data_IF_631723021305
#
_entry.id   IF_631723021305
#
_cell.length_a   1.000
_cell.length_b   1.000
_cell.length_c   1.000
_cell.angle_alpha   90.00
_cell.angle_beta   90.00
_cell.angle_gamma   90.00
#
_symmetry.space_group_name_H-M   'P 1'
#
loop_
_entity.id
_entity.type
_entity.pdbx_description
1 polymer ?
#
# COMPACT_ATOMS: atom_id res chain seq x y z
N UNK A 1 -1.28 48.23 -9.76
CA UNK A 1 -1.69 47.19 -10.60
C UNK A 1 -1.43 46.23 -10.36
N UNK A 2 -0.06 45.95 -10.87
CA UNK A 2 1.14 44.92 -10.25
C UNK A 2 1.01 44.41 -9.00
N UNK A 3 1.04 45.08 -7.52
CA UNK A 3 0.57 44.53 -6.39
C UNK A 3 -0.69 44.06 -6.12
N UNK A 4 -1.78 44.44 -6.30
CA UNK A 4 -3.28 43.85 -6.63
C UNK A 4 -3.54 42.66 -7.27
N UNK A 5 -2.81 42.80 -8.55
CA UNK A 5 -2.38 41.50 -9.63
C UNK A 5 -2.03 40.35 -8.29
N UNK A 6 -0.90 40.17 -8.01
CA UNK A 6 -0.21 39.43 -6.80
C UNK A 6 -0.55 39.15 -5.54
N UNK A 7 -1.35 40.09 -4.98
CA UNK A 7 -2.73 40.09 -3.68
C UNK A 7 -3.68 39.18 -4.28
N UNK A 8 -4.06 39.01 -5.52
CA UNK A 8 -5.56 38.12 -6.17
C UNK A 8 -4.79 37.21 -6.13
N UNK A 9 -3.49 36.67 -6.44
CA UNK A 9 -2.61 35.12 -6.94
C UNK A 9 -2.41 34.67 -5.19
N UNK A 10 -1.90 35.38 -4.45
CA UNK A 10 -1.99 34.65 -3.39
C UNK A 10 -2.89 34.71 -2.65
N UNK A 11 -4.12 35.47 -2.98
CA UNK A 11 -5.28 35.32 -1.94
C UNK A 11 -6.22 33.99 -2.41
N UNK A 12 -6.64 33.78 -3.85
CA UNK A 12 -6.29 32.64 -4.47
C UNK A 12 -5.82 31.21 -3.87
N UNK A 13 -4.54 31.43 -4.10
CA UNK A 13 -3.54 30.25 -3.97
C UNK A 13 -3.72 30.13 -2.54
N UNK A 14 -4.06 30.90 -1.47
CA UNK A 14 -4.35 30.94 -0.03
C UNK A 14 -5.88 29.46 0.36
N UNK A 15 -6.53 30.09 -0.97
CA UNK A 15 -7.68 29.03 -0.79
C UNK A 15 -7.52 28.08 -1.60
N UNK A 16 -7.37 28.05 -2.73
CA UNK A 16 -6.70 26.74 -3.18
C UNK A 16 -6.01 25.82 -2.49
N UNK A 17 -5.23 26.16 -1.64
CA UNK A 17 -3.72 25.45 -0.37
C UNK A 17 -5.54 24.72 0.13
N UNK A 18 -6.15 25.91 0.80
CA UNK A 18 -7.01 24.82 1.84
C UNK A 18 -7.99 23.86 1.52
N UNK A 19 -8.60 24.04 -0.11
CA UNK A 19 -9.30 22.95 -0.41
C UNK A 19 -8.23 21.87 -1.87
N UNK A 20 -7.31 22.22 -2.04
CA UNK A 20 -5.53 21.18 -1.90
C UNK A 20 -5.55 20.38 -1.20
N UNK A 21 -5.55 20.62 -0.15
CA UNK A 21 -5.59 19.55 1.12
C UNK A 21 -6.55 18.34 1.09
N UNK A 22 -8.08 18.76 0.92
CA UNK A 22 -9.01 17.94 0.94
C UNK A 22 -8.93 17.31 -0.59
N UNK A 23 -8.46 17.34 -0.92
CA UNK A 23 -8.18 17.12 -2.80
C UNK A 23 -6.93 16.08 -2.62
N UNK A 24 -6.15 16.65 -2.22
CA UNK A 24 -4.45 15.70 -1.96
C UNK A 24 -4.58 14.59 -1.32
N UNK A 25 -6.22 14.19 0.10
CA UNK A 25 -6.07 13.49 0.67
C UNK A 25 -7.07 12.21 0.13
N UNK A 26 -7.74 12.52 -1.46
CA UNK A 26 -8.10 11.41 -2.36
C UNK A 26 -7.16 10.85 -2.36
N UNK A 27 -7.08 9.45 -2.22
CA UNK A 27 -6.26 7.92 -2.24
C UNK A 27 -5.94 7.97 -3.61
N UNK A 28 -6.81 7.95 -4.76
CA UNK A 28 -6.86 7.97 -6.29
C UNK A 28 -6.07 8.61 -6.76
N UNK A 29 -6.05 10.23 -6.27
CA UNK A 29 -5.24 11.22 -7.49
C UNK A 29 -3.90 11.10 -7.58
N UNK A 30 -3.58 11.07 -9.31
CA UNK A 30 -2.30 11.25 -9.40
C UNK A 30 -1.83 12.71 -9.21
N UNK A 31 -0.82 13.41 -9.64
CA UNK A 31 -0.46 14.61 -10.12
C UNK A 31 -1.62 15.49 -11.31
N UNK A 32 -1.49 15.31 -12.38
CA UNK A 32 -2.61 15.41 -13.19
C UNK A 32 -3.85 16.09 -12.61
N UNK A 33 -4.31 15.02 -11.65
CA UNK A 33 -5.80 15.20 -11.28
C UNK A 33 -5.90 16.35 -10.14
N UNK A 34 -4.55 16.38 -9.31
CA UNK A 34 -4.71 17.22 -8.34
C UNK A 34 -4.59 18.89 -9.10
N UNK A 35 -3.70 18.85 -10.27
CA UNK A 35 -3.26 20.27 -11.14
C UNK A 35 -5.08 20.49 -11.93
N UNK A 36 -5.65 19.41 -12.53
CA UNK A 36 -6.85 19.72 -13.00
C UNK A 36 -7.99 20.27 -12.22
N UNK A 37 -7.68 20.12 -11.17
CA UNK A 37 -9.39 20.08 -10.00
C UNK A 37 -8.44 21.22 -9.21
N UNK A 38 -7.18 21.96 -9.50
CA UNK A 38 -6.94 23.49 -8.83
C UNK A 38 -6.89 24.35 -10.10
N UNK A 39 -7.08 23.60 -11.24
CA UNK A 39 -7.39 24.85 -12.06
C UNK A 39 -8.15 24.98 -12.34
N UNK A 40 -9.48 23.71 -12.20
CA UNK A 40 -10.97 23.92 -11.85
C UNK A 40 -11.25 24.81 -11.08
N UNK A 41 -10.63 24.64 -10.18
CA UNK A 41 -10.87 25.55 -8.43
C UNK A 41 -10.56 27.03 -8.99
N UNK A 42 -9.80 27.24 -9.51
CA UNK A 42 -9.10 28.57 -9.91
C UNK A 42 -9.77 29.94 -11.26
N UNK A 43 -10.36 28.58 -11.75
CA UNK A 43 -11.58 29.13 -12.95
C UNK A 43 -12.73 29.45 -12.26
N UNK A 44 -13.81 28.84 -11.60
CA UNK A 44 -14.32 28.74 -10.45
C UNK A 44 -14.86 30.18 -10.02
N UNK A 45 -13.30 30.49 -9.32
CA UNK A 45 -13.32 31.57 -8.07
C UNK A 45 -13.08 33.19 -8.72
N UNK A 46 -12.81 32.45 -10.33
CA UNK A 46 -12.52 33.50 -11.59
C UNK A 46 -10.83 34.63 -10.92
N UNK A 47 -10.12 33.53 -10.14
CA UNK A 47 -8.69 34.00 -10.12
C UNK A 47 -8.02 33.84 -11.07
N UNK A 48 -6.58 34.71 -11.14
CA UNK A 48 -6.04 35.16 -11.96
C UNK A 48 -5.39 33.45 -12.01
N UNK A 49 -4.60 33.44 -13.53
CA UNK A 49 -3.85 31.88 -13.83
C UNK A 49 -2.55 32.22 -13.20
N UNK A 50 -2.15 31.45 -12.54
CA UNK A 50 -0.94 31.86 -12.17
C UNK A 50 0.36 30.78 -13.37
N UNK A 51 1.39 30.83 -13.56
CA UNK A 51 2.37 29.87 -14.25
C UNK A 51 1.63 28.37 -14.18
N UNK A 52 1.56 27.85 -15.24
CA UNK A 52 1.72 26.18 -15.14
C UNK A 52 2.90 25.49 -14.15
N UNK A 53 3.79 26.38 -13.78
CA UNK A 53 5.23 25.68 -13.05
C UNK A 53 5.08 26.03 -11.45
N UNK A 54 3.91 26.91 -11.23
CA UNK A 54 3.56 27.04 -9.95
C UNK A 54 2.38 26.32 -9.58
N UNK A 55 1.51 26.23 -10.70
CA UNK A 55 0.50 25.04 -10.41
C UNK A 55 0.82 23.77 -9.51
N UNK A 56 2.21 23.41 -10.93
CA UNK A 56 2.89 21.84 -10.25
C UNK A 56 3.58 21.76 -9.51
N UNK A 57 4.34 22.98 -9.32
CA UNK A 57 4.94 22.79 -7.49
C UNK A 57 4.01 22.86 -6.47
N UNK A 58 2.76 23.50 -6.65
CA UNK A 58 1.63 23.09 -5.27
C UNK A 58 0.93 22.04 -5.55
N UNK A 59 1.23 21.47 -6.10
CA UNK A 59 0.69 19.64 -6.29
C UNK A 59 1.32 19.29 -5.63
N UNK A 60 2.52 19.18 -5.97
CA UNK A 60 3.35 18.11 -5.23
C UNK A 60 3.86 18.25 -3.94
N UNK A 61 3.73 19.65 -3.36
CA UNK A 61 3.94 20.13 -1.98
C UNK A 61 2.19 19.99 -1.04
N UNK A 62 1.89 20.13 -2.12
CA UNK A 62 0.06 19.40 -1.78
C UNK A 62 0.51 18.38 -0.83
N UNK A 63 1.01 17.36 -2.25
CA UNK A 63 0.80 16.21 -2.22
C UNK A 63 1.59 15.46 -1.06
N UNK A 64 2.86 15.83 -0.80
CA UNK A 64 4.24 15.79 0.32
C UNK A 64 3.64 16.13 1.26
N UNK A 65 2.96 17.05 1.54
CA UNK A 65 2.14 17.69 3.04
C UNK A 65 1.13 15.96 2.92
N UNK A 66 0.08 15.69 2.52
CA UNK A 66 -0.53 14.45 2.91
C UNK A 66 0.02 13.58 2.77
N UNK A 67 1.33 13.04 2.75
CA UNK A 67 1.85 11.88 2.18
C UNK A 67 2.23 11.92 3.77
N UNK A 68 2.77 12.72 4.48
CA UNK A 68 3.77 13.25 5.69
C UNK A 68 2.95 13.42 6.89
N UNK A 69 1.85 13.87 6.78
CA UNK A 69 0.22 13.36 7.48
C UNK A 69 0.13 12.17 7.75
N UNK A 70 0.10 11.47 6.58
CA UNK A 70 -0.66 9.93 7.26
C UNK A 70 1.00 9.24 7.17
N UNK A 71 1.82 9.20 6.85
CA UNK A 71 3.45 8.64 7.54
C UNK A 71 3.48 8.42 9.45
N UNK A 72 2.74 10.17 9.17
CA UNK A 72 3.20 10.26 10.69
C UNK A 72 1.76 9.55 11.57
N UNK A 73 0.74 9.86 11.08
CA UNK A 73 -0.41 8.91 11.45
C UNK A 73 -0.40 7.56 11.75
N UNK A 74 0.56 6.74 10.79
CA UNK A 74 0.80 5.47 10.46
C UNK A 74 1.96 5.25 12.21
N UNK A 75 2.79 6.12 11.99
CA UNK A 75 3.84 6.07 12.98
C UNK A 75 3.53 6.14 14.33
N UNK A 76 2.57 7.07 14.42
CA UNK A 76 1.73 7.31 16.22
C UNK A 76 1.00 6.18 16.72
N UNK A 77 0.83 5.47 15.45
CA UNK A 77 -0.26 4.08 15.74
C UNK A 77 0.98 3.23 16.45
N UNK A 78 1.88 2.93 15.95
CA UNK A 78 2.68 1.82 16.26
C UNK A 78 3.26 1.45 17.66
N UNK A 79 3.18 1.13 18.01
CA UNK A 79 4.19 0.53 19.87
C UNK A 79 5.24 0.68 19.41
N UNK A 80 6.29 0.78 20.47
CA UNK A 80 7.73 0.88 20.62
C UNK A 80 8.38 -1.01 20.08
N UNK A 81 7.42 -1.56 20.65
CA UNK A 81 7.58 -3.39 20.00
C UNK A 81 7.78 -3.05 18.65
N UNK A 82 6.24 -3.00 18.18
CA UNK A 82 6.54 -2.96 16.69
C UNK A 82 7.53 -2.41 15.63
N UNK A 83 8.14 -1.03 16.32
CA UNK A 83 8.90 -0.05 15.54
C UNK A 83 10.32 -1.26 15.54
N UNK A 84 10.39 -1.94 17.03
CA UNK A 84 11.28 -2.47 17.15
C UNK A 84 11.59 -3.81 16.51
N UNK A 85 10.47 -4.25 16.06
CA UNK A 85 10.35 -5.06 14.79
C UNK A 85 10.92 -4.83 13.52
N UNK A 86 10.09 -3.65 13.05
CA UNK A 86 10.11 -3.07 11.81
C UNK A 86 11.98 -2.72 11.42
N UNK A 87 12.58 -2.46 12.60
CA UNK A 87 13.96 -2.10 12.86
C UNK A 87 14.97 -3.47 11.99
N UNK A 88 14.60 -4.68 12.52
CA UNK A 88 15.11 -5.63 12.60
C UNK A 88 15.22 -5.76 10.78
N UNK A 89 14.70 -5.48 10.07
CA UNK A 89 14.48 -5.48 8.66
C UNK A 89 15.76 -5.01 8.12
N UNK A 90 16.55 -3.91 8.26
CA UNK A 90 17.73 -3.14 8.20
C UNK A 90 19.21 -3.46 8.33
N UNK A 91 18.91 -4.68 9.67
CA UNK A 91 20.37 -5.23 10.40
C UNK A 91 20.74 -6.48 9.22
N UNK A 92 21.56 -6.59 8.46
CA UNK A 92 22.47 -7.98 8.51
C UNK A 92 23.03 -8.80 9.56
N UNK A 93 22.37 -10.06 9.54
CA UNK A 93 22.85 -10.80 10.43
C UNK A 93 23.87 -11.91 10.00
N UNK A 94 24.97 -12.16 11.04
CA UNK A 94 26.43 -12.40 10.65
C UNK A 94 26.16 -13.88 9.12
N UNK A 95 25.32 -14.48 9.13
CA UNK A 95 25.16 -16.05 8.44
C UNK A 95 24.51 -15.34 7.24
N UNK A 96 23.88 -13.94 7.00
CA UNK A 96 22.87 -13.45 5.63
C UNK A 96 23.94 -12.28 5.03
N UNK A 97 24.10 -12.21 3.61
CA UNK A 97 24.54 -11.48 3.05
C UNK A 97 23.66 -10.52 2.47
N UNK A 98 22.52 -10.63 2.82
CA UNK A 98 21.23 -9.49 2.46
C UNK A 98 20.47 -9.19 3.31
N UNK A 99 19.78 -7.85 4.06
CA UNK A 99 18.72 -7.28 4.86
C UNK A 99 17.90 -7.57 4.58
N UNK A 100 17.23 -7.83 5.99
CA UNK A 100 15.63 -9.00 5.32
C UNK A 100 14.88 -7.98 4.62
N UNK A 101 15.20 -6.62 4.55
CA UNK A 101 14.46 -5.72 3.89
C UNK A 101 14.64 -5.86 2.58
N UNK A 102 15.95 -6.08 1.42
CA UNK A 102 15.96 -6.77 0.60
C UNK A 102 15.26 -7.97 0.25
N UNK A 103 15.56 -8.86 1.18
CA UNK A 103 14.85 -10.30 1.23
C UNK A 103 13.21 -9.88 1.02
N UNK A 104 12.54 -9.07 1.63
CA UNK A 104 11.26 -8.62 1.52
C UNK A 104 10.92 -8.36 0.28
N UNK A 105 11.55 -7.70 -0.62
CA UNK A 105 11.08 -6.90 -1.41
C UNK A 105 11.82 -7.75 -2.69
N UNK A 106 12.83 -8.77 -2.52
CA UNK A 106 12.92 -10.09 -3.60
C UNK A 106 11.86 -10.29 -4.08
N UNK A 107 11.00 -10.41 -5.32
CA UNK A 107 10.02 -11.43 -5.66
C UNK A 107 10.26 -12.74 -6.39
N UNK A 108 9.48 -13.47 -5.40
CA UNK A 108 10.02 -15.13 -5.48
C UNK A 108 9.84 -15.93 -7.14
N UNK A 109 11.16 -16.01 -7.24
CA UNK A 109 10.78 -17.07 -8.48
C UNK A 109 9.99 -17.78 -9.01
N UNK A 110 9.58 -17.20 -10.34
CA UNK A 110 8.54 -18.02 -10.98
C UNK A 110 7.78 -19.10 -10.25
N UNK A 111 6.73 -19.47 -10.35
CA UNK A 111 5.55 -20.27 -9.80
C UNK A 111 5.28 -21.23 -10.80
N UNK A 112 6.83 -22.17 -10.31
CA UNK A 112 6.91 -23.77 -10.67
C UNK A 112 6.52 -24.53 -9.71
N UNK A 113 5.79 -25.83 -9.66
CA UNK A 113 5.71 -26.60 -8.84
C UNK A 113 6.37 -27.08 -7.69
N UNK A 114 7.96 -27.24 -8.30
CA UNK A 114 8.88 -27.35 -7.24
C UNK A 114 9.06 -26.02 -6.15
N UNK A 115 8.50 -25.26 -6.18
CA UNK A 115 8.58 -24.16 -5.37
C UNK A 115 7.39 -23.40 -4.16
N UNK A 116 6.61 -24.68 -3.79
CA UNK A 116 5.61 -24.58 -3.09
C UNK A 116 5.94 -24.46 -1.52
N UNK A 117 7.18 -25.35 -1.31
CA UNK A 117 7.85 -25.31 -0.17
C UNK A 117 8.52 -24.19 0.25
N UNK A 118 9.28 -23.76 -0.74
CA UNK A 118 10.31 -22.03 -0.93
C UNK A 118 9.41 -21.03 -0.21
N UNK A 119 7.83 -21.12 -0.99
CA UNK A 119 6.74 -20.00 -0.95
C UNK A 119 6.36 -20.09 0.42
N UNK A 120 5.94 -21.42 1.24
CA UNK A 120 5.61 -21.73 2.35
C UNK A 120 6.70 -21.24 3.37
N UNK A 121 7.97 -21.81 3.29
CA UNK A 121 8.84 -20.94 4.37
C UNK A 121 9.44 -19.54 3.70
N UNK A 122 9.37 -18.96 3.19
CA UNK A 122 9.24 -17.28 2.90
C UNK A 122 7.55 -17.01 3.77
N UNK A 123 6.73 -17.16 3.47
CA UNK A 123 5.21 -16.93 4.27
C UNK A 123 5.70 -17.05 5.42
N UNK A 124 6.02 -18.06 6.19
CA UNK A 124 6.61 -18.55 7.85
C UNK A 124 7.57 -17.17 8.59
N UNK A 125 8.64 -17.08 6.78
CA UNK A 125 9.49 -15.78 7.45
C UNK A 125 9.24 -14.55 7.78
N UNK A 126 8.28 -14.29 6.51
CA UNK A 126 7.98 -12.73 6.73
C UNK A 126 6.96 -12.39 7.67
N UNK A 127 6.08 -13.43 8.54
CA UNK A 127 5.15 -13.69 9.71
C UNK A 127 5.77 -12.98 10.38
N UNK A 128 7.37 -13.33 11.18
CA UNK A 128 8.33 -13.27 11.93
C UNK A 128 8.14 -11.11 12.11
N UNK A 129 8.16 -10.68 10.91
CA UNK A 129 8.38 -8.90 10.60
C UNK A 129 6.99 -8.45 10.29
N UNK A 130 5.64 -9.13 10.59
CA UNK A 130 4.11 -8.53 10.34
C UNK A 130 3.92 -8.30 11.62
N UNK A 131 3.85 -6.76 11.71
CA UNK A 131 3.45 -6.29 13.44
C UNK A 131 2.47 -4.78 12.97
N UNK A 132 1.93 -4.40 14.21
CA UNK A 132 1.06 -2.84 14.40
C UNK A 132 0.02 -2.78 12.70
N UNK A 133 -0.23 -3.75 12.53
CA UNK A 133 -1.28 -3.86 11.46
C UNK A 133 -2.78 -2.78 11.28
N UNK A 134 -3.13 -2.65 12.63
CA UNK A 134 -4.07 -1.69 12.88
C UNK A 134 -3.93 0.14 13.00
N UNK A 135 -2.47 0.05 12.76
CA UNK A 135 -1.41 1.21 12.30
C UNK A 135 -2.21 1.66 10.96
N UNK A 136 -2.70 1.00 9.71
CA UNK A 136 -3.17 0.76 8.47
C UNK A 136 -4.52 0.92 8.34
N UNK A 137 -5.56 0.20 9.14
CA UNK A 137 -6.86 0.82 9.59
C UNK A 137 -7.98 1.52 8.68
N UNK A 138 -7.18 2.86 8.68
CA UNK A 138 -7.86 3.99 8.51
C UNK A 138 -7.06 4.64 7.51
N UNK A 139 -5.87 4.00 7.09
CA UNK A 139 -5.42 4.42 5.62
C UNK A 139 -6.15 3.70 4.06
N UNK A 140 -6.46 4.84 2.98
CA UNK A 140 -6.46 3.67 1.94
C UNK A 140 -6.05 3.03 1.03
N UNK A 141 -6.64 1.84 0.94
CA UNK A 141 -5.58 0.86 0.38
C UNK A 141 -4.58 1.20 -1.06
N UNK A 142 -5.47 1.91 -1.30
CA UNK A 142 -4.76 2.93 -3.16
C UNK A 142 -3.16 3.72 -2.33
N UNK A 143 -3.55 4.21 -1.33
CA UNK A 143 -2.00 4.45 -0.61
C UNK A 143 -1.13 3.74 -0.18
N UNK A 144 -2.12 2.84 0.59
CA UNK A 144 -0.86 1.55 1.04
C UNK A 144 -0.16 1.00 -0.14
N UNK A 145 -0.81 0.57 -1.48
CA UNK A 145 0.01 -0.38 -2.47
C UNK A 145 0.61 0.93 -2.67
N UNK A 146 0.65 2.12 -3.49
CA UNK A 146 1.37 3.48 -3.82
C UNK A 146 2.98 3.51 -2.56
N UNK A 147 2.25 3.25 -0.84
CA UNK A 147 3.82 3.81 -0.08
C UNK A 147 4.62 2.05 -0.20
N UNK A 148 3.83 1.29 -0.98
CA UNK A 148 4.55 -0.10 -0.79
C UNK A 148 5.06 -0.05 -1.88
N UNK A 149 4.88 0.90 -3.01
CA UNK A 149 5.20 0.70 -4.18
C UNK A 149 6.84 1.93 -4.15
N UNK A 150 6.40 2.36 -3.40
CA UNK A 150 7.71 3.57 -3.18
C UNK A 150 8.97 2.62 -2.31
N UNK A 151 8.59 2.37 -1.18
CA UNK A 151 9.29 1.04 -0.67
C UNK A 151 9.96 0.32 -1.62
N UNK A 152 9.71 -0.48 -2.50
CA UNK A 152 10.31 -1.18 -3.12
C UNK A 152 11.15 -0.72 -3.90
N UNK A 153 11.14 0.21 -4.15
CA UNK A 153 12.51 0.85 -4.93
C UNK A 153 13.26 1.43 -4.09
N UNK A 154 13.64 1.47 -2.67
CA UNK A 154 14.10 2.10 -1.80
C UNK A 154 15.16 0.57 -1.39
N UNK A 155 16.37 1.40 -1.49
CA UNK A 155 17.67 0.28 -0.51
C UNK A 155 17.98 0.36 1.15
N UNK A 156 18.33 -0.72 1.59
CA UNK A 156 18.33 -0.27 3.16
C UNK A 156 19.41 0.68 3.79
N UNK A 157 20.21 1.30 3.04
CA UNK A 157 21.14 2.26 3.23
C UNK A 157 19.60 3.73 2.74
N UNK A 158 19.05 3.97 1.57
CA UNK A 158 18.53 5.01 1.83
C UNK A 158 17.04 5.18 2.18
N UNK A 159 16.73 4.24 3.08
CA UNK A 159 15.73 3.84 4.33
C UNK A 159 16.34 4.52 5.35
N UNK A 160 17.32 4.05 5.39
CA UNK A 160 18.23 4.64 7.12
C UNK A 160 18.52 6.27 6.83
N UNK A 161 18.52 6.87 5.86
CA UNK A 161 18.40 8.43 5.61
C UNK A 161 17.16 8.91 5.97
N UNK A 162 16.29 7.93 6.00
CA UNK A 162 14.76 8.45 5.95
C UNK A 162 14.52 9.30 7.71
N UNK A 163 13.40 10.08 7.50
CA UNK A 163 12.84 10.69 8.69
C UNK A 163 12.26 9.31 9.27
N UNK A 164 12.66 8.96 10.73
CA UNK A 164 12.07 8.03 11.05
C UNK A 164 10.57 7.62 10.71
N UNK A 165 9.55 8.27 10.98
CA UNK A 165 8.14 8.48 10.43
C UNK A 165 8.33 8.05 9.39
N UNK A 166 8.84 8.19 8.21
CA UNK A 166 8.35 8.08 6.92
C UNK A 166 9.42 6.60 6.49
N UNK A 167 10.25 6.73 7.56
CA UNK A 167 10.71 5.06 6.99
C UNK A 167 10.06 3.60 8.08
N UNK A 168 9.32 3.97 8.97
CA UNK A 168 8.41 3.46 9.79
C UNK A 168 7.14 2.86 8.53
N UNK A 169 6.52 4.22 8.48
CA UNK A 169 5.58 3.90 7.75
C UNK A 169 5.47 3.31 6.43
N UNK A 170 7.07 3.29 5.66
CA UNK A 170 6.83 2.70 4.36
C UNK A 170 7.28 1.13 4.52
N UNK A 171 7.73 0.73 5.49
CA UNK A 171 8.53 -0.26 5.99
C UNK A 171 6.80 -1.64 6.39
N UNK A 172 6.40 -0.76 7.45
CA UNK A 172 5.06 -1.94 7.51
C UNK A 172 4.09 -1.57 6.54
N UNK A 173 4.01 -0.67 5.46
CA UNK A 173 3.17 -0.88 4.19
C UNK A 173 3.69 -2.20 3.04
N UNK A 174 4.95 -2.31 2.95
CA UNK A 174 5.67 -3.12 1.90
C UNK A 174 5.20 -4.51 2.48
N UNK A 175 5.97 -4.66 4.34
CA UNK A 175 5.33 -6.01 4.63
C UNK A 175 4.26 -6.67 4.34
N UNK A 176 2.83 -5.52 4.98
CA UNK A 176 1.68 -5.96 4.86
C UNK A 176 1.30 -6.27 3.37
N UNK A 177 1.81 -5.79 1.95
CA UNK A 177 1.65 -6.03 1.16
C UNK A 177 1.95 -6.97 0.40
N UNK A 178 3.65 -7.01 0.76
CA UNK A 178 4.34 -7.74 0.65
C UNK A 178 3.80 -10.04 0.69
N UNK A 179 2.70 -9.65 2.37
CA UNK A 179 2.68 -10.90 2.91
C UNK A 179 1.15 -11.18 2.01
N UNK A 180 -0.03 -9.94 1.69
CA UNK A 180 -0.93 -10.49 1.35
C UNK A 180 -0.64 -11.06 -0.25
N UNK A 181 0.32 -10.51 -0.83
CA UNK A 181 1.16 -11.11 -2.44
C UNK A 181 1.37 -12.63 -1.70
N UNK A 182 2.34 -12.98 -0.73
CA UNK A 182 2.35 -14.40 -0.67
C UNK A 182 1.45 -15.10 -0.23
N UNK A 183 0.25 -14.40 0.29
CA UNK A 183 -1.23 -15.20 0.24
C UNK A 183 -1.12 -15.55 -0.65
N UNK A 184 -1.73 -14.78 -1.75
CA UNK A 184 -2.50 -14.97 -3.05
C UNK A 184 -1.83 -16.05 -3.90
N UNK A 185 -0.67 -15.97 -3.69
CA UNK A 185 0.09 -17.08 -4.91
C UNK A 185 0.12 -18.37 -4.24
N UNK A 186 -0.01 -18.69 -2.69
CA UNK A 186 -0.01 -19.33 -2.16
C UNK A 186 -1.72 -20.79 -2.49
N UNK A 187 -2.64 -19.34 -2.35
CA UNK A 187 -3.89 -19.65 -2.47
C UNK A 187 -4.24 -20.72 -4.11
N UNK A 188 -3.58 -19.44 -5.31
CA UNK A 188 -3.37 -20.10 -7.04
C UNK A 188 -2.93 -20.78 -6.77
N UNK A 189 -1.91 -21.34 -6.59
CA UNK A 189 -0.75 -22.43 -5.97
C UNK A 189 -1.95 -24.16 -5.75
N UNK A 190 -2.13 -23.55 -4.59
CA UNK A 190 -3.50 -24.56 -3.78
C UNK A 190 -4.90 -24.98 -5.11
N UNK A 191 -5.24 -23.68 -5.34
CA UNK A 191 -6.36 -24.29 -6.37
C UNK A 191 -5.68 -24.69 -7.64
N UNK A 192 -4.28 -24.76 -8.44
CA UNK A 192 -3.69 -25.12 -9.78
C UNK A 192 -3.51 -26.96 -9.00
N UNK A 193 -3.54 -27.10 -7.91
CA UNK A 193 -2.78 -28.65 -7.16
C UNK A 193 -4.34 -29.27 -7.22
N UNK A 194 -5.19 -28.60 -6.74
CA UNK A 194 -6.73 -29.41 -6.71
C UNK A 194 -7.15 -29.53 -7.85
N UNK A 195 -7.28 -28.12 -9.32
CA UNK A 195 -7.81 -28.91 -10.42
C UNK A 195 -7.21 -29.97 -11.35
N UNK A 196 -5.60 -29.81 -10.78
CA UNK A 196 -4.95 -30.92 -11.42
C UNK A 196 -5.06 -32.45 -10.90
N UNK A 197 -5.15 -32.57 -9.64
CA UNK A 197 -5.92 -33.90 -9.12
C UNK A 197 -7.52 -34.29 -9.56
N UNK A 198 -8.33 -33.14 -9.98
CA UNK A 198 -9.54 -33.81 -10.32
C UNK A 198 -9.21 -34.08 -11.80
N UNK A 199 -8.40 -33.78 -12.71
CA UNK A 199 -8.20 -33.55 -14.04
C UNK A 199 -7.47 -35.05 -14.13
N UNK A 200 -6.63 -35.39 -13.16
CA UNK A 200 -5.94 -37.00 -13.46
C UNK A 200 -6.83 -38.18 -12.76
N UNK A 201 -7.98 -37.49 -12.86
CA UNK A 201 -8.98 -39.16 -12.23
C UNK A 201 -8.70 -39.83 -11.00
N UNK A 202 -7.72 -39.20 -10.62
CA UNK A 202 -7.09 -39.29 -8.75
C UNK A 202 -7.94 -39.45 -8.11
N UNK A 203 -9.42 -38.50 -7.80
CA UNK A 203 -9.95 -38.18 -6.88
C UNK A 203 -11.25 -39.21 -6.69
N UNK A 204 -11.21 -40.02 -7.81
CA UNK A 204 -12.33 -41.39 -7.69
C UNK A 204 -11.77 -42.58 -5.95
N UNK A 205 -10.25 -42.33 -5.96
CA UNK A 205 -9.68 -42.82 -4.95
C UNK A 205 -10.10 -42.67 -3.36
N UNK A 206 -9.99 -41.09 -3.15
CA UNK A 206 -9.75 -40.36 -1.94
C UNK A 206 -11.09 -40.53 -1.32
N UNK A 207 -11.49 -40.82 -0.14
CA UNK A 207 -13.07 -40.15 0.42
C UNK A 207 -13.52 -38.93 0.33
N UNK A 208 -14.28 -38.57 0.18
CA UNK A 208 -15.11 -37.37 -0.41
C UNK A 208 -15.31 -36.64 0.60
N UNK A 209 -14.88 -36.97 1.99
CA UNK A 209 -14.97 -36.03 3.60
C UNK A 209 -13.69 -35.02 3.10
N UNK A 210 -12.69 -34.37 2.58
CA UNK A 210 -12.16 -33.54 2.15
C UNK A 210 -12.48 -32.05 1.10
N UNK A 211 -13.40 -32.90 0.07
CA UNK A 211 -13.13 -31.65 -0.85
C UNK A 211 -13.96 -30.54 -0.70
N UNK A 212 -15.24 -30.56 0.35
CA UNK A 212 -15.62 -29.32 1.32
C UNK A 212 -15.41 -28.45 1.69
N UNK A 213 -14.60 -28.82 2.59
CA UNK A 213 -13.69 -27.89 3.52
C UNK A 213 -12.44 -27.64 3.00
N UNK A 214 -12.12 -28.12 2.23
CA UNK A 214 -10.81 -27.46 1.05
C UNK A 214 -11.14 -26.61 0.32
N UNK A 215 -12.68 -26.35 -0.53
CA UNK A 215 -13.53 -25.61 -1.09
C UNK A 215 -13.95 -24.63 -0.38
N UNK A 216 -14.35 -24.80 0.89
CA UNK A 216 -14.67 -23.37 2.30
C UNK A 216 -13.61 -22.59 2.58
N UNK A 217 -11.81 -23.52 2.92
CA UNK A 217 -10.82 -23.11 2.72
C UNK A 217 -10.33 -22.13 1.73
N UNK A 218 -10.67 -22.22 0.83
CA UNK A 218 -10.05 -21.61 -0.65
C UNK A 218 -10.61 -20.35 -0.77
N UNK A 219 -12.49 -20.19 -0.20
CA UNK A 219 -12.88 -19.30 -0.62
C UNK A 219 -12.69 -18.62 0.59
N UNK A 220 -12.11 -19.23 1.95
CA UNK A 220 -11.57 -18.15 3.10
C UNK A 220 -10.32 -17.53 2.60
N UNK A 221 -9.77 -18.09 1.81
CA UNK A 221 -8.73 -17.65 1.17
C UNK A 221 -8.37 -16.47 0.08
N UNK A 222 -9.55 -16.64 -0.70
CA UNK A 222 -10.54 -15.67 -0.86
C UNK A 222 -10.92 -14.58 -0.86
N UNK A 223 -11.52 -15.27 0.39
CA UNK A 223 -11.89 -14.03 1.46
C UNK A 223 -11.16 -13.24 1.28
N UNK A 224 -9.71 -13.12 1.32
CA UNK A 224 -8.66 -12.43 1.50
C UNK A 224 -8.39 -11.19 0.40
N UNK A 225 -8.77 -11.84 -0.52
CA UNK A 225 -9.23 -11.09 -2.21
C UNK A 225 -9.96 -10.09 -1.99
N UNK A 226 -11.31 -10.71 -1.61
CA UNK A 226 -12.54 -9.88 -0.82
C UNK A 226 -12.39 -9.07 0.16
N UNK A 227 -11.38 -9.42 1.02
CA UNK A 227 -11.15 -8.34 2.13
C UNK A 227 -10.78 -7.18 1.89
N UNK A 228 -9.64 -7.18 1.08
CA UNK A 228 -8.91 -5.57 0.78
C UNK A 228 -9.60 -4.97 -0.38
N UNK A 229 -11.32 -5.58 -1.11
CA UNK A 229 -12.24 -5.30 -1.86
C UNK A 229 -13.14 -4.90 -1.06
N UNK A 230 -13.42 -5.58 -0.31
CA UNK A 230 -14.82 -5.10 1.02
C UNK A 230 -14.66 -4.10 1.88
N UNK A 231 -13.79 -3.59 2.12
CA UNK A 231 -13.09 -2.50 2.39
C UNK A 231 -13.34 -1.25 2.15
N UNK A 232 -13.24 -1.44 0.49
CA UNK A 232 -13.97 -0.34 -0.52
C UNK A 232 -15.60 -0.42 -0.74
N UNK A 233 -16.45 -1.14 -0.23
CA UNK A 233 -17.78 -1.81 -0.35
C UNK A 233 -18.83 -0.99 1.15
N UNK A 234 -17.90 -0.89 2.17
CA UNK A 234 -18.85 -0.67 3.24
C UNK A 234 -19.32 1.18 3.04
N UNK A 235 -18.58 1.71 2.66
CA UNK A 235 -19.05 3.09 2.24
C UNK A 235 -19.67 3.15 1.00
N UNK A 236 -20.40 2.14 0.13
CA UNK A 236 -21.25 2.81 -0.96
C UNK A 236 -22.74 2.52 -0.62
N UNK A 237 -22.61 1.90 0.37
CA UNK A 237 -24.01 1.66 1.15
C UNK A 237 -25.00 2.37 2.22
N UNK A 238 -24.18 3.72 2.69
CA UNK A 238 -24.90 4.44 3.29
C UNK A 238 -25.20 5.66 2.73
N UNK A 239 -24.85 5.67 1.42
CA UNK A 239 -25.88 6.72 0.51
C UNK A 239 -26.76 6.90 0.01
N UNK A 240 -27.31 5.38 0.03
CA UNK A 240 -28.90 5.32 -0.42
C UNK A 240 -29.45 4.63 0.91
N UNK A 241 -29.98 5.80 1.68
CA UNK A 241 -31.09 5.70 2.89
C UNK A 241 -31.79 6.79 3.00
#
# INVERSE_FOLDING_TARGET
MILALKGSIDKGFKRVRGNLAVLCENPQEDLADIINIAIEELVRHKHEFPAFSALRRFAYEGRANVNEKLYRQITRKLTKKDKKNLDRLFVVEEDQQISPWQAVKSEPKNLTRQNLKERIEYNTWIDQYVTGLNALNLIPDVKIKKFSSEAKSMKAAEMEDLKLYKKYALAITLITVQKAVSLDDLGEMFIKQVTNLRQSRRLEKCEPLKAGKLLAASKAAYGYRTWLNKSNCSKRLSSFS
#
